data_IF_935537250338
#
_entry.id   IF_935537250338
#
_cell.length_a   1.000
_cell.length_b   1.000
_cell.length_c   1.000
_cell.angle_alpha   90.00
_cell.angle_beta   90.00
_cell.angle_gamma   90.00
#
_symmetry.space_group_name_H-M   'P 1'
#
loop_
_entity.id
_entity.type
_entity.pdbx_description
1 polymer ?
#
# COMPACT_ATOMS: atom_id res chain seq x y z
N UNK A 1 40.51 -27.87 -49.94
CA UNK A 1 39.21 -27.64 -50.58
C UNK A 1 37.83 -27.69 -49.81
N UNK A 2 36.74 -26.62 -49.61
CA UNK A 2 35.98 -26.76 -49.46
C UNK A 2 35.40 -27.18 -48.00
N UNK A 3 34.42 -25.66 -47.41
CA UNK A 3 34.23 -24.73 -47.68
C UNK A 3 33.18 -24.62 -46.04
N UNK A 4 33.58 -23.26 -45.55
CA UNK A 4 32.66 -22.59 -44.45
C UNK A 4 30.97 -22.52 -45.14
N UNK A 5 30.44 -23.05 -44.08
CA UNK A 5 29.30 -23.14 -43.58
C UNK A 5 28.75 -21.94 -43.15
N UNK A 6 28.44 -20.76 -43.65
CA UNK A 6 27.89 -19.75 -42.65
C UNK A 6 26.73 -19.90 -42.48
N UNK A 7 26.50 -20.02 -40.67
CA UNK A 7 25.43 -19.74 -40.29
C UNK A 7 24.74 -18.25 -40.67
N UNK A 8 23.28 -18.31 -41.67
CA UNK A 8 23.23 -17.31 -41.72
C UNK A 8 22.43 -16.68 -40.23
N UNK A 9 22.32 -16.14 -39.81
CA UNK A 9 21.85 -15.85 -38.05
C UNK A 9 20.64 -14.81 -38.92
N UNK A 10 19.43 -14.97 -40.10
CA UNK A 10 18.04 -14.09 -40.33
C UNK A 10 17.70 -13.87 -39.04
N UNK A 11 18.23 -12.36 -38.55
CA UNK A 11 17.99 -11.22 -37.99
C UNK A 11 16.79 -11.00 -38.45
N UNK A 12 15.86 -10.96 -37.96
CA UNK A 12 13.85 -9.86 -38.82
C UNK A 12 14.39 -8.33 -37.98
N UNK A 13 15.22 -7.77 -38.84
CA UNK A 13 15.10 -6.04 -39.08
C UNK A 13 13.23 -6.23 -39.24
N UNK A 14 13.21 -6.08 -37.97
CA UNK A 14 11.95 -5.14 -38.00
C UNK A 14 11.70 -3.85 -37.10
N UNK A 15 11.30 -3.33 -38.56
CA UNK A 15 11.28 -1.77 -38.07
C UNK A 15 11.00 -0.98 -37.09
N UNK A 16 12.44 0.16 -37.56
CA UNK A 16 12.41 1.03 -35.50
C UNK A 16 10.90 2.20 -36.07
N UNK A 17 9.81 1.68 -36.12
CA UNK A 17 8.93 1.96 -35.49
C UNK A 17 7.61 1.28 -34.40
N UNK A 18 8.02 0.21 -33.96
CA UNK A 18 7.79 -1.14 -33.08
C UNK A 18 7.65 -0.63 -31.92
N UNK A 19 9.07 -0.15 -31.59
CA UNK A 19 9.42 0.16 -30.08
C UNK A 19 8.62 0.77 -29.15
N UNK A 20 7.28 1.95 -29.49
CA UNK A 20 6.75 2.23 -28.58
C UNK A 20 5.61 1.17 -27.88
N UNK A 21 5.49 0.50 -28.90
CA UNK A 21 4.28 -0.80 -28.65
C UNK A 21 5.00 -2.01 -27.76
N UNK A 22 6.00 -2.31 -28.07
CA UNK A 22 7.08 -3.06 -27.06
C UNK A 22 7.57 -2.47 -25.63
N UNK A 23 7.80 -0.72 -25.54
CA UNK A 23 7.68 -0.31 -24.57
C UNK A 23 6.14 -0.09 -23.96
N UNK A 24 5.75 0.19 -24.33
CA UNK A 24 3.90 0.47 -23.98
C UNK A 24 3.25 -0.80 -23.37
N UNK A 25 4.01 -2.28 -24.23
CA UNK A 25 3.63 -3.57 -23.54
C UNK A 25 4.15 -3.73 -22.24
N UNK A 26 5.51 -3.25 -22.42
CA UNK A 26 6.74 -3.58 -21.06
C UNK A 26 6.45 -2.54 -19.95
N UNK A 27 5.91 -1.58 -20.10
CA UNK A 27 5.18 -0.77 -19.15
C UNK A 27 3.98 -0.98 -18.87
N UNK A 28 2.72 -2.18 -19.34
CA UNK A 28 1.60 -1.94 -18.82
C UNK A 28 2.08 -3.73 -18.19
N UNK A 29 3.26 -4.61 -18.51
CA UNK A 29 2.99 -5.47 -17.95
C UNK A 29 4.34 -5.16 -16.34
N UNK A 30 5.03 -3.97 -16.85
CA UNK A 30 5.98 -4.28 -15.40
C UNK A 30 5.02 -2.89 -14.35
N UNK A 31 3.63 -2.69 -15.25
CA UNK A 31 2.58 -1.69 -14.23
C UNK A 31 2.18 -2.42 -13.53
N UNK A 32 1.93 -4.18 -13.95
CA UNK A 32 0.69 -5.04 -13.85
C UNK A 32 1.41 -5.71 -12.80
N UNK A 33 2.73 -6.19 -12.82
CA UNK A 33 3.70 -6.77 -12.09
C UNK A 33 3.84 -6.26 -10.90
N UNK A 34 4.03 -4.68 -10.81
CA UNK A 34 4.35 -3.90 -9.86
C UNK A 34 3.27 -3.90 -9.13
N UNK A 35 1.66 -3.57 -9.97
CA UNK A 35 0.42 -3.67 -8.89
C UNK A 35 0.16 -4.82 -8.31
N UNK A 36 0.31 -6.00 -8.72
CA UNK A 36 0.17 -7.21 -7.96
C UNK A 36 1.10 -7.25 -6.88
N UNK A 37 2.65 -6.67 -6.96
CA UNK A 37 3.30 -6.53 -5.80
C UNK A 37 3.05 -5.47 -5.01
N UNK A 38 2.82 -4.57 -5.71
CA UNK A 38 1.75 -3.58 -4.31
C UNK A 38 0.83 -4.36 -3.64
N UNK A 39 -0.14 -4.64 -4.26
CA UNK A 39 -1.33 -5.42 -4.10
C UNK A 39 -0.86 -6.37 -2.61
N UNK A 40 -0.05 -7.18 -2.86
CA UNK A 40 0.56 -7.89 -1.62
C UNK A 40 1.19 -7.32 -0.75
N UNK A 41 1.79 -6.45 -0.86
CA UNK A 41 2.12 -5.73 0.37
C UNK A 41 1.17 -5.17 1.11
N UNK A 42 -0.33 -4.28 0.41
CA UNK A 42 -0.82 -3.06 0.76
C UNK A 42 -2.16 -4.25 1.27
N UNK A 43 -2.47 -5.34 0.99
CA UNK A 43 -2.96 -6.31 1.75
C UNK A 43 -2.69 -6.58 3.35
N UNK A 44 -1.38 -7.07 2.83
CA UNK A 44 -0.10 -7.71 4.28
C UNK A 44 -0.76 -6.32 5.24
N UNK A 45 -0.17 -5.06 5.23
CA UNK A 45 0.27 -3.90 5.75
C UNK A 45 -1.29 -3.78 6.66
N UNK A 46 -2.60 -3.56 5.50
CA UNK A 46 -3.82 -3.19 5.87
C UNK A 46 -3.96 -4.55 7.22
N UNK A 47 -3.67 -5.73 6.68
CA UNK A 47 -4.78 -7.05 7.86
C UNK A 47 -3.66 -6.49 9.18
N UNK A 48 -1.93 -5.91 8.98
CA UNK A 48 -1.39 -5.99 10.17
C UNK A 48 -1.72 -4.91 10.98
N UNK A 49 -2.15 -4.21 10.15
CA UNK A 49 -2.87 -2.62 10.74
C UNK A 49 -4.64 -2.49 11.37
N UNK A 50 -5.42 -3.66 10.69
CA UNK A 50 -6.77 -4.30 11.03
C UNK A 50 -6.58 -4.92 12.87
N UNK A 51 -5.45 -5.28 12.80
CA UNK A 51 -4.95 -5.78 14.42
C UNK A 51 -4.74 -5.18 15.52
N UNK A 52 -3.78 -3.90 14.80
CA UNK A 52 -3.25 -2.52 15.74
C UNK A 52 -4.67 -2.14 15.94
N UNK A 53 -5.29 -1.67 15.11
CA UNK A 53 -6.37 -0.61 15.51
C UNK A 53 -7.53 -1.44 16.14
N UNK A 54 -7.54 -2.65 15.88
CA UNK A 54 -8.66 -3.53 16.95
C UNK A 54 -8.50 -3.35 18.15
N UNK A 55 -6.98 -3.31 18.54
CA UNK A 55 -6.33 -3.48 20.22
C UNK A 55 -6.25 -1.46 20.82
N UNK A 56 -6.52 -0.75 19.92
CA UNK A 56 -5.95 0.69 19.72
C UNK A 56 -6.39 1.51 21.12
N UNK A 57 -7.45 1.39 21.16
CA UNK A 57 -8.05 1.70 22.71
C UNK A 57 -7.55 0.78 23.83
N UNK A 58 -7.24 -0.20 24.05
CA UNK A 58 -6.83 -0.60 24.78
C UNK A 58 -5.06 -0.12 25.07
N UNK A 59 -4.18 0.37 24.15
CA UNK A 59 -3.29 0.56 23.93
C UNK A 59 -2.77 2.01 24.38
N UNK A 60 -4.19 2.54 23.87
CA UNK A 60 -3.89 4.16 24.20
C UNK A 60 -4.60 4.35 26.07
N UNK A 61 -5.23 3.54 26.24
CA UNK A 61 -4.92 3.14 28.03
C UNK A 61 -3.97 3.41 28.69
N UNK A 62 -3.09 2.04 28.02
CA UNK A 62 -1.91 1.30 29.13
C UNK A 62 -0.76 2.50 28.66
N UNK A 63 -0.86 3.05 27.40
CA UNK A 63 0.73 3.64 27.00
C UNK A 63 0.55 4.53 25.53
N UNK A 64 -0.22 5.37 25.35
CA UNK A 64 -0.47 6.62 24.67
C UNK A 64 1.00 6.96 23.46
N UNK A 65 2.16 6.90 23.99
CA UNK A 65 3.36 7.00 23.59
C UNK A 65 3.57 5.56 22.86
N UNK A 66 3.21 4.47 22.69
CA UNK A 66 3.90 3.68 22.34
C UNK A 66 2.51 3.10 21.35
N UNK A 67 1.38 3.36 21.51
CA UNK A 67 0.27 3.70 20.16
C UNK A 67 0.66 4.21 19.31
N UNK A 68 0.90 5.71 19.40
CA UNK A 68 1.59 6.48 18.75
C UNK A 68 2.53 6.14 17.61
N UNK A 69 3.35 5.75 18.28
CA UNK A 69 5.06 5.04 17.70
C UNK A 69 4.27 4.16 16.51
N UNK A 70 3.30 2.98 16.82
CA UNK A 70 2.50 1.83 16.02
C UNK A 70 2.08 2.28 14.98
N UNK A 71 1.15 3.06 15.46
CA UNK A 71 0.37 3.97 14.55
C UNK A 71 1.47 4.71 13.36
N UNK A 72 1.95 5.24 13.82
CA UNK A 72 3.19 6.11 12.48
C UNK A 72 4.25 5.02 11.59
N UNK A 73 4.87 4.02 12.54
CA UNK A 73 4.87 2.90 11.13
C UNK A 73 3.73 1.99 10.69
N UNK A 74 2.46 1.57 11.30
CA UNK A 74 1.79 1.33 9.98
C UNK A 74 1.57 2.34 9.13
N UNK A 75 1.31 3.35 8.99
CA UNK A 75 0.74 4.96 8.12
C UNK A 75 2.52 4.64 7.14
N UNK A 76 3.57 4.78 7.41
CA UNK A 76 4.70 4.91 7.09
C UNK A 76 4.73 3.53 5.86
N UNK A 77 4.65 2.38 6.23
CA UNK A 77 4.33 1.41 5.56
C UNK A 77 3.44 1.55 4.75
N UNK A 78 2.29 1.97 4.89
CA UNK A 78 1.06 1.96 3.59
C UNK A 78 1.67 3.50 3.08
N UNK A 79 1.95 4.27 2.99
CA UNK A 79 2.41 5.16 2.47
C UNK A 79 3.57 4.45 1.52
N UNK A 80 4.58 3.29 1.92
CA UNK A 80 5.34 2.98 0.90
C UNK A 80 5.23 2.40 -0.12
N UNK A 81 3.84 1.69 0.46
CA UNK A 81 3.11 1.04 -0.73
C UNK A 81 2.51 1.31 -2.19
N UNK A 82 1.62 2.84 -1.58
CA UNK A 82 1.00 3.67 -2.86
C UNK A 82 1.76 3.96 -3.86
N UNK A 83 2.92 4.22 -4.35
CA UNK A 83 3.79 4.70 -5.70
C UNK A 83 3.11 3.15 -6.48
N UNK A 84 3.03 2.11 -6.19
CA UNK A 84 2.99 0.58 -7.17
C UNK A 84 0.85 0.62 -7.20
N UNK A 85 0.21 0.88 -6.54
CA UNK A 85 -0.89 0.89 -6.55
C UNK A 85 -1.22 1.66 -7.82
N UNK A 86 -2.74 0.84 -8.59
CA UNK A 86 -3.53 1.49 -9.15
C UNK A 86 -4.16 2.80 -8.48
N UNK A 87 -4.93 4.33 -9.16
CA UNK A 87 -5.60 5.53 -8.73
C UNK A 87 -6.72 4.95 -7.56
N UNK A 88 -7.19 3.86 -8.04
CA UNK A 88 -8.60 3.29 -6.96
C UNK A 88 -8.26 3.15 -5.16
N UNK A 89 -7.02 2.00 -5.54
CA UNK A 89 -6.64 1.32 -4.74
C UNK A 89 -5.62 2.13 -3.54
N UNK A 90 -5.22 3.36 -4.32
CA UNK A 90 -4.23 4.61 -3.83
C UNK A 90 -5.04 4.76 -3.00
N UNK A 91 -6.60 5.70 -3.49
CA UNK A 91 -7.72 6.75 -2.73
C UNK A 91 -7.95 5.71 -1.48
N UNK A 92 -8.11 4.79 -1.69
CA UNK A 92 -8.20 3.28 -0.06
C UNK A 92 -6.96 3.56 0.53
N UNK A 93 -6.39 3.65 0.18
CA UNK A 93 -5.17 3.88 1.14
C UNK A 93 -4.70 4.53 2.01
N UNK A 94 -4.99 6.05 0.78
CA UNK A 94 -5.24 7.16 1.38
C UNK A 94 -6.22 7.70 2.58
N UNK A 95 -7.48 6.88 2.56
CA UNK A 95 -8.24 6.55 3.52
C UNK A 95 -8.19 6.18 4.87
N UNK A 96 -7.41 4.75 4.67
CA UNK A 96 -6.67 3.73 5.68
C UNK A 96 -5.43 5.04 6.50
N UNK A 97 -5.02 5.78 5.31
CA UNK A 97 -4.04 6.54 6.27
C UNK A 97 -4.52 7.71 7.44
N UNK A 98 -5.58 8.16 6.66
CA UNK A 98 -6.50 8.90 7.14
C UNK A 98 -6.50 8.92 8.80
N UNK A 99 -7.47 7.22 8.48
CA UNK A 99 -7.41 6.70 9.83
C UNK A 99 -6.87 6.52 11.13
N UNK A 100 -5.55 6.15 9.95
CA UNK A 100 -4.74 5.72 11.12
C UNK A 100 -3.88 7.56 12.32
N UNK A 101 -3.85 8.21 10.93
CA UNK A 101 -3.67 9.73 11.22
C UNK A 101 -4.38 10.06 12.77
N UNK A 102 -6.06 10.29 12.47
CA UNK A 102 -6.90 10.56 13.80
C UNK A 102 -6.74 9.44 15.07
N UNK A 103 -6.29 8.29 15.06
CA UNK A 103 -5.48 7.27 16.14
C UNK A 103 -4.00 7.84 16.61
N UNK A 104 -3.74 8.85 15.76
CA UNK A 104 -2.86 9.32 16.48
C UNK A 104 -2.46 10.81 17.11
N UNK A 105 -3.29 11.16 16.63
CA UNK A 105 -3.80 12.63 17.17
C UNK A 105 -4.85 12.26 18.11
N UNK A 106 -5.43 11.73 18.50
CA UNK A 106 -6.11 10.88 19.49
C UNK A 106 -4.88 10.55 20.58
N UNK A 107 -4.20 9.30 20.13
CA UNK A 107 -2.86 9.08 21.43
C UNK A 107 -2.09 10.19 21.85
N UNK A 108 -2.11 11.36 20.71
CA UNK A 108 -1.45 12.59 21.28
C UNK A 108 -2.54 13.27 22.61
N UNK A 109 -3.45 13.66 22.49
CA UNK A 109 -4.38 14.16 23.38
C UNK A 109 -4.30 13.11 24.63
N UNK A 110 -4.15 12.33 24.77
CA UNK A 110 -4.21 11.34 25.51
C UNK A 110 -2.70 11.18 26.64
N UNK A 111 -2.08 11.28 25.34
CA UNK A 111 -0.24 11.37 26.16
C UNK A 111 -0.72 13.04 26.80
N UNK A 112 -1.04 13.89 26.19
CA UNK A 112 -1.34 15.05 27.03
C UNK A 112 -2.17 15.04 28.55
N UNK A 113 -2.80 14.30 28.88
CA UNK A 113 -3.50 13.96 29.65
C UNK A 113 -5.14 14.31 29.98
N UNK A 114 -5.68 14.40 28.49
CA UNK A 114 -6.93 13.94 27.84
C UNK A 114 -7.69 12.75 27.96
N UNK A 115 -8.79 12.39 28.47
CA UNK A 115 -9.51 10.63 28.44
C UNK A 115 -9.52 10.60 26.89
N UNK A 116 -9.64 9.56 26.69
CA UNK A 116 -9.91 8.62 25.67
C UNK A 116 -11.13 9.19 25.02
N UNK A 117 -11.39 9.60 23.77
CA UNK A 117 -12.63 9.79 22.96
C UNK A 117 -12.98 8.87 22.19
N UNK A 118 -14.17 7.93 22.75
CA UNK A 118 -14.20 6.23 22.61
C UNK A 118 -14.98 6.58 20.70
N UNK A 119 -15.79 7.92 20.89
CA UNK A 119 -16.07 7.82 19.25
C UNK A 119 -15.25 8.44 18.16
N UNK A 120 -14.08 9.19 18.58
CA UNK A 120 -13.31 9.22 17.64
C UNK A 120 -12.73 7.99 17.46
N UNK A 121 -12.33 6.74 18.47
CA UNK A 121 -11.98 5.65 18.19
C UNK A 121 -12.68 4.58 17.47
N UNK A 122 -14.17 4.91 17.80
CA UNK A 122 -14.59 3.88 17.38
C UNK A 122 -14.89 4.34 15.61
N UNK A 123 -14.84 5.83 15.53
CA UNK A 123 -15.16 6.01 13.90
C UNK A 123 -13.91 5.75 12.90
N UNK A 124 -12.67 6.26 13.58
CA UNK A 124 -11.79 5.74 12.65
C UNK A 124 -11.41 4.66 12.69
N UNK A 125 -11.71 3.24 13.45
CA UNK A 125 -11.96 1.79 13.18
C UNK A 125 -12.70 1.54 12.45
N UNK A 126 -14.05 2.00 12.44
CA UNK A 126 -14.68 1.62 11.12
C UNK A 126 -14.08 2.07 10.05
N UNK A 127 -13.70 3.53 10.25
CA UNK A 127 -12.98 3.77 8.12
C UNK A 127 -12.01 2.87 8.19
N UNK A 128 -11.06 2.81 8.95
CA UNK A 128 -10.28 2.08 8.70
C UNK A 128 -10.72 0.15 8.28
N UNK A 129 -11.21 -0.22 8.75
CA UNK A 129 -11.71 -1.42 8.41
C UNK A 129 -12.31 -1.57 7.11
N UNK A 130 -13.05 -0.44 6.96
CA UNK A 130 -14.10 -0.36 5.25
C UNK A 130 -12.77 0.01 4.42
N UNK A 131 -11.92 1.08 4.79
CA UNK A 131 -10.81 0.86 3.76
C UNK A 131 -10.09 0.05 3.13
N UNK A 132 -9.60 -0.98 4.28
CA UNK A 132 -9.04 -2.42 4.32
C UNK A 132 -9.80 -3.22 3.58
N UNK A 133 -11.08 -3.14 3.41
CA UNK A 133 -12.47 -4.46 3.24
C UNK A 133 -11.93 -4.17 1.68
N UNK A 134 -12.16 -3.20 1.38
CA UNK A 134 -12.03 -2.06 0.05
C UNK A 134 -10.50 -2.66 -0.87
N UNK A 135 -9.68 -2.39 -0.36
CA UNK A 135 -8.13 -2.78 -0.70
C UNK A 135 -8.12 -4.02 -0.87
N UNK A 136 -8.31 -4.83 0.13
CA UNK A 136 -8.43 -6.57 -0.07
C UNK A 136 -9.39 -7.07 -1.04
N UNK A 137 -10.13 -6.23 -1.45
CA UNK A 137 -11.44 -6.72 -2.48
C UNK A 137 -10.66 -6.27 -3.97
N UNK A 138 -10.09 -5.16 -3.87
CA UNK A 138 -9.71 -4.91 -6.13
C UNK A 138 -8.30 -5.61 -5.84
N UNK A 139 -7.28 -6.55 -4.97
CA UNK A 139 -6.09 -6.47 -4.95
C UNK A 139 -5.36 -8.08 -5.35
#
# INVERSE_FOLDING_TARGET
MNRLLTVLAALPVLALGACSQVEDAATDAASDAGNRAGCAVAGRVVDEGRTLVGDIATDLGADPASARAKLTAAREALAAAAPTLSDDTRAQLDRAVAALDDLRDEATSVADGSSIDEQVVAEAKAEYDVAAEQITSVC
#
